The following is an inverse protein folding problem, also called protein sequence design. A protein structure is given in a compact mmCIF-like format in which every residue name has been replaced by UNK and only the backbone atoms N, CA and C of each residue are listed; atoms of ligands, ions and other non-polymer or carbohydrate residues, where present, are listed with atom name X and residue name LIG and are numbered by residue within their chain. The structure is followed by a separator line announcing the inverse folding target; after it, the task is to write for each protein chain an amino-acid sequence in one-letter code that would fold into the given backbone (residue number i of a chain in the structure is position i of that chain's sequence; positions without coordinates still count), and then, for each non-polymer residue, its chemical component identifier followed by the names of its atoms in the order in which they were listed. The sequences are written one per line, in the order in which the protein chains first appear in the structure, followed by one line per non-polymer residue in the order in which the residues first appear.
data_IF_948405338544
#
_entry.id   IF_948405338544
#
_cell.length_a   1.000
_cell.length_b   1.000
_cell.length_c   1.000
_cell.angle_alpha   90.00
_cell.angle_beta   90.00
_cell.angle_gamma   90.00
#
_symmetry.space_group_name_H-M   'P 1'
#
loop_
_entity.id
_entity.type
_entity.pdbx_description
1 polymer ?
#
# COMPACT_ATOMS: atom_id res chain seq x y z
N UNK A 1 -2.93 13.56 -22.46
CA UNK A 1 -3.56 12.38 -22.84
C UNK A 1 -3.03 11.56 -21.44
N UNK A 2 -3.48 10.81 -21.03
CA UNK A 2 -3.21 9.91 -19.57
C UNK A 2 -3.16 8.35 -19.88
N UNK A 3 -1.92 8.06 -19.72
CA UNK A 3 -1.52 6.70 -19.76
C UNK A 3 -1.23 5.78 -18.19
N UNK A 4 -1.41 4.66 -18.44
CA UNK A 4 -1.09 3.56 -17.48
C UNK A 4 0.02 3.00 -17.92
N UNK A 5 1.34 2.70 -17.13
CA UNK A 5 2.55 1.87 -17.35
C UNK A 5 2.41 0.92 -16.27
N UNK A 6 2.72 0.06 -16.55
CA UNK A 6 2.59 -1.64 -15.91
C UNK A 6 4.21 -2.16 -16.19
N UNK A 7 4.61 -2.98 -15.29
CA UNK A 7 5.53 -3.57 -15.51
C UNK A 7 5.95 -4.70 -16.99
N UNK A 8 6.65 -4.61 -17.46
CA UNK A 8 6.73 -5.51 -19.04
C UNK A 8 6.70 -6.99 -18.79
N UNK A 9 6.31 -7.91 -19.55
CA UNK A 9 6.23 -9.27 -19.23
C UNK A 9 7.80 -9.92 -19.33
N UNK A 10 8.53 -9.07 -19.84
CA UNK A 10 10.11 -9.47 -20.06
C UNK A 10 10.76 -8.17 -20.15
N UNK A 11 12.21 -8.10 -19.37
CA UNK A 11 12.83 -6.82 -19.10
C UNK A 11 12.72 -5.97 -20.28
N UNK A 12 12.74 -6.13 -21.75
CA UNK A 12 12.81 -5.68 -22.68
C UNK A 12 11.57 -5.30 -23.34
N UNK A 13 10.40 -6.24 -22.98
CA UNK A 13 9.30 -6.21 -24.15
C UNK A 13 7.78 -5.53 -23.68
N UNK A 14 7.44 -5.02 -25.06
CA UNK A 14 6.56 -4.18 -24.80
C UNK A 14 5.65 -4.72 -24.39
N UNK A 15 5.33 -5.87 -24.31
CA UNK A 15 4.18 -5.93 -23.20
C UNK A 15 3.98 -6.02 -21.82
N UNK A 16 2.46 -5.82 -21.35
CA UNK A 16 2.40 -5.50 -20.13
C UNK A 16 2.46 -6.97 -19.24
N UNK A 17 2.93 -7.37 -17.79
CA UNK A 17 3.09 -8.19 -17.43
C UNK A 17 2.06 -9.01 -17.61
N UNK A 18 1.21 -10.76 -17.62
CA UNK A 18 0.31 -11.60 -17.60
C UNK A 18 -0.75 -11.17 -16.54
N UNK A 19 -0.36 -10.64 -15.09
CA UNK A 19 -0.83 -10.56 -13.81
C UNK A 19 -1.87 -9.17 -14.07
N UNK A 20 -1.23 -8.44 -15.11
CA UNK A 20 -2.45 -7.13 -15.20
C UNK A 20 -2.98 -7.06 -16.33
N UNK A 21 -2.91 -8.44 -17.11
CA UNK A 21 -3.54 -8.84 -18.71
C UNK A 21 -5.28 -8.24 -18.54
N UNK A 22 -6.07 -8.89 -17.84
CA UNK A 22 -7.36 -8.66 -17.51
C UNK A 22 -7.45 -7.23 -17.25
N UNK A 23 -6.87 -6.39 -16.53
CA UNK A 23 -7.00 -4.78 -15.86
C UNK A 23 -6.45 -4.20 -16.96
N UNK A 24 -5.49 -4.22 -17.84
CA UNK A 24 -5.03 -3.70 -18.90
C UNK A 24 -5.72 -3.57 -19.87
N UNK A 25 -6.62 -4.36 -20.41
CA UNK A 25 -7.58 -5.01 -21.09
C UNK A 25 -8.52 -4.10 -21.32
N UNK A 26 -9.26 -3.72 -19.64
CA UNK A 26 -10.44 -2.86 -19.42
C UNK A 26 -10.05 -1.36 -19.75
N UNK A 27 -8.97 -1.20 -19.42
CA UNK A 27 -8.38 0.23 -19.17
C UNK A 27 -8.41 0.45 -20.61
N UNK A 28 -7.88 -0.20 -21.78
CA UNK A 28 -7.77 -0.07 -23.01
C UNK A 28 -9.08 0.07 -23.65
N UNK A 29 -10.04 -0.65 -22.96
CA UNK A 29 -11.68 -0.92 -23.63
C UNK A 29 -12.16 0.93 -23.26
N UNK A 30 -11.80 0.80 -22.11
CA UNK A 30 -12.39 2.71 -21.65
C UNK A 30 -12.01 3.39 -22.09
N UNK A 31 -10.83 3.72 -23.04
CA UNK A 31 -10.05 4.35 -24.14
C UNK A 31 -9.00 5.45 -23.08
N UNK A 32 -8.18 4.38 -22.37
CA UNK A 32 -7.07 4.61 -21.92
C UNK A 32 -5.82 4.36 -22.44
N UNK A 33 -4.39 5.16 -22.62
CA UNK A 33 -3.77 4.49 -22.98
C UNK A 33 -2.64 3.40 -21.91
N UNK A 34 -2.28 2.33 -22.76
CA UNK A 34 -2.13 0.99 -21.51
C UNK A 34 -0.74 0.93 -22.09
N UNK A 35 0.33 0.46 -21.61
CA UNK A 35 1.78 0.38 -21.92
C UNK A 35 2.52 -0.31 -20.89
N UNK A 36 3.90 -0.79 -21.43
CA UNK A 36 5.06 -0.94 -20.18
C UNK A 36 6.36 -0.12 -20.41
N UNK A 37 6.01 0.78 -21.34
CA UNK A 37 6.80 2.32 -21.23
C UNK A 37 6.02 3.44 -21.54
N UNK A 38 6.46 4.68 -21.20
CA UNK A 38 6.13 5.73 -21.35
C UNK A 38 5.69 6.32 -23.07
N UNK A 39 4.70 6.66 -23.51
CA UNK A 39 4.43 7.11 -24.66
C UNK A 39 4.79 8.32 -25.29
N UNK A 40 5.36 8.86 -25.71
CA UNK A 40 5.95 10.41 -26.21
C UNK A 40 4.56 11.49 -26.43
N UNK A 41 3.20 10.53 -26.84
CA UNK A 41 2.15 11.51 -26.91
C UNK A 41 1.16 11.41 -25.45
N UNK A 42 1.68 10.87 -24.67
CA UNK A 42 1.08 10.96 -23.00
C UNK A 42 1.71 11.98 -22.16
N UNK A 43 0.41 12.98 -21.75
CA UNK A 43 1.03 14.10 -20.62
C UNK A 43 0.85 14.03 -19.57
N UNK A 44 0.56 12.85 -18.84
CA UNK A 44 0.17 12.33 -17.51
C UNK A 44 0.39 11.07 -17.67
N UNK A 45 0.79 10.43 -16.30
CA UNK A 45 1.38 9.00 -16.69
C UNK A 45 0.82 8.46 -15.35
N UNK A 46 1.05 7.38 -14.57
CA UNK A 46 0.35 6.66 -13.61
C UNK A 46 1.02 4.71 -13.52
N UNK A 47 2.25 5.12 -12.79
CA UNK A 47 2.92 3.90 -12.55
C UNK A 47 2.08 3.05 -11.63
N UNK A 48 1.98 1.52 -12.26
CA UNK A 48 1.09 0.73 -11.55
C UNK A 48 1.96 -0.64 -11.53
N UNK A 49 1.72 -1.30 -10.18
CA UNK A 49 2.23 -3.45 -10.54
C UNK A 49 3.47 -3.30 -10.13
N UNK A 50 4.18 -2.19 -9.51
CA UNK A 50 5.50 -2.12 -9.32
C UNK A 50 5.68 -2.36 -7.61
N UNK A 51 6.17 -3.22 -7.52
CA UNK A 51 6.74 -3.30 -6.20
C UNK A 51 8.48 -3.01 -6.17
N UNK A 52 8.59 -1.79 -5.59
CA UNK A 52 9.69 -1.36 -5.83
C UNK A 52 10.55 -1.73 -4.69
N UNK A 53 11.62 -2.09 -4.18
CA UNK A 53 12.43 -2.95 -3.29
C UNK A 53 12.81 -1.61 -2.88
N UNK A 54 13.44 -0.52 -3.40
CA UNK A 54 14.01 0.57 -3.43
C UNK A 54 13.12 1.85 -3.75
N UNK A 55 13.27 3.02 -2.93
CA UNK A 55 12.49 4.36 -3.27
C UNK A 55 13.04 4.70 -4.39
N UNK A 56 14.42 4.45 -4.89
CA UNK A 56 15.33 5.14 -5.68
C UNK A 56 15.09 4.55 -7.17
N UNK A 57 14.00 3.58 -7.17
CA UNK A 57 13.91 3.11 -8.24
C UNK A 57 12.81 3.66 -8.62
N UNK A 58 11.81 4.22 -7.95
CA UNK A 58 10.55 5.20 -8.83
C UNK A 58 11.49 6.17 -9.88
N UNK A 59 10.24 5.98 -11.31
CA UNK A 59 10.75 6.61 -12.26
C UNK A 59 10.89 8.27 -12.23
N UNK A 60 11.68 8.74 -12.39
CA UNK A 60 11.97 10.49 -12.84
C UNK A 60 11.37 10.99 -13.70
N UNK A 61 10.28 10.88 -14.58
CA UNK A 61 10.10 11.39 -15.72
C UNK A 61 8.77 12.69 -14.86
N UNK A 62 9.04 13.37 -15.10
CA UNK A 62 7.66 14.45 -14.07
C UNK A 62 6.70 14.38 -14.47
N UNK A 63 6.18 13.90 -15.66
CA UNK A 63 4.98 13.38 -16.49
C UNK A 63 3.87 12.42 -15.42
N UNK A 64 4.56 11.67 -14.08
CA UNK A 64 4.57 10.58 -13.43
C UNK A 64 3.23 11.28 -12.73
N UNK A 65 2.22 10.84 -11.97
CA UNK A 65 1.44 11.59 -11.30
C UNK A 65 1.69 11.48 -9.32
N UNK A 66 2.78 10.84 -9.44
CA UNK A 66 2.81 10.36 -8.20
C UNK A 66 4.60 10.97 -8.32
N UNK A 67 5.38 10.71 -6.80
CA UNK A 67 6.74 11.00 -6.85
C UNK A 67 7.20 10.14 -6.08
N UNK A 68 8.61 9.91 -5.63
CA UNK A 68 9.23 9.01 -4.92
C UNK A 68 8.71 9.45 -3.17
N UNK A 69 8.46 10.80 -3.22
CA UNK A 69 7.95 11.29 -1.77
C UNK A 69 6.19 10.96 -1.40
N UNK A 70 6.00 11.10 -2.54
CA UNK A 70 4.72 10.68 -2.18
C UNK A 70 3.95 8.84 -1.74
N UNK A 71 5.03 8.56 -3.18
CA UNK A 71 4.86 6.62 -2.63
C UNK A 71 5.79 6.39 -1.22
N UNK A 72 6.86 6.89 -0.71
CA UNK A 72 6.94 6.57 0.49
C UNK A 72 5.94 6.84 1.69
N UNK A 73 5.77 7.74 1.62
CA UNK A 73 4.81 8.10 2.16
C UNK A 73 3.46 7.61 2.97
N UNK A 74 2.84 7.13 1.57
CA UNK A 74 2.25 6.24 1.51
C UNK A 74 2.38 4.51 1.97
N UNK A 75 3.54 4.60 1.71
CA UNK A 75 4.09 2.86 1.73
C UNK A 75 4.57 2.73 3.21
N UNK A 76 5.59 3.40 3.08
CA UNK A 76 6.74 3.48 4.82
C UNK A 76 5.68 3.69 6.13
N UNK A 77 5.43 3.01 6.52
CA UNK A 77 4.38 3.46 7.93
C UNK A 77 5.00 4.30 9.04
N UNK A 78 6.04 4.40 9.37
CA UNK A 78 6.33 5.55 10.05
C UNK A 78 6.01 6.81 9.50
N UNK A 79 5.71 7.32 8.30
CA UNK A 79 5.59 8.63 7.37
C UNK A 79 3.91 8.15 7.01
N UNK A 80 3.10 7.76 7.24
CA UNK A 80 1.69 7.64 6.84
C UNK A 80 0.83 7.36 8.62
N UNK A 81 1.54 6.78 9.41
CA UNK A 81 1.45 6.52 10.97
C UNK A 81 0.73 7.78 11.66
N UNK A 82 1.92 9.26 11.66
CA UNK A 82 0.90 10.32 12.10
C UNK A 82 -0.14 10.79 11.53
N UNK A 83 -0.63 10.49 10.45
CA UNK A 83 -1.89 11.08 9.65
C UNK A 83 -3.25 10.22 10.40
N UNK A 84 -3.08 9.00 10.59
CA UNK A 84 -3.93 7.95 11.24
C UNK A 84 -3.58 7.63 12.45
N UNK A 85 -2.97 8.41 13.18
CA UNK A 85 -2.79 8.17 15.13
C UNK A 85 -3.96 7.95 15.38
N UNK A 86 -4.79 7.03 15.79
CA UNK A 86 -5.62 7.09 16.92
C UNK A 86 -7.25 6.84 15.63
N UNK A 87 -6.87 6.03 14.80
CA UNK A 87 -7.73 5.25 13.47
C UNK A 87 -6.97 4.25 13.48
N UNK A 88 -6.07 3.85 14.12
CA UNK A 88 -5.03 2.42 13.45
C UNK A 88 -4.81 2.00 15.32
N UNK A 89 -4.28 0.75 14.79
CA UNK A 89 -3.85 0.15 16.31
C UNK A 89 -2.59 0.97 16.82
N UNK A 90 -2.75 1.13 18.44
CA UNK A 90 -1.83 1.96 18.83
C UNK A 90 -0.16 0.86 17.94
N UNK A 91 0.91 2.05 17.80
CA UNK A 91 2.35 2.04 17.26
C UNK A 91 2.98 2.20 18.21
N UNK A 92 4.25 1.83 18.15
CA UNK A 92 5.46 2.81 18.02
C UNK A 92 6.65 2.02 17.43
N UNK A 93 7.66 3.01 17.13
CA UNK A 93 8.88 2.60 16.06
C UNK A 93 10.09 2.29 17.03
N UNK A 94 10.94 1.65 16.49
CA UNK A 94 12.23 1.56 17.32
C UNK A 94 13.22 0.87 15.92
N UNK A 95 14.41 1.03 16.23
CA UNK A 95 15.42 0.76 14.75
C UNK A 95 15.78 -0.54 14.76
N UNK A 96 15.84 -1.08 15.99
CA UNK A 96 16.17 -2.60 16.76
C UNK A 96 15.33 -3.51 17.31
N UNK A 97 14.96 -4.65 17.13
CA UNK A 97 14.24 -5.58 17.92
C UNK A 97 15.32 -5.95 18.79
N UNK A 98 15.07 -5.40 20.45
CA UNK A 98 15.86 -6.44 21.12
C UNK A 98 15.13 -6.31 22.26
N UNK A 99 15.27 -6.78 23.68
CA UNK A 99 14.56 -6.21 25.00
C UNK A 99 14.48 -5.05 25.37
N UNK A 100 14.62 -3.95 24.81
CA UNK A 100 13.96 -2.82 25.24
C UNK A 100 12.82 -2.55 24.56
N UNK A 101 12.54 -3.40 23.37
CA UNK A 101 11.10 -3.83 22.98
C UNK A 101 9.84 -4.74 23.54
N UNK A 102 10.86 -5.98 24.35
CA UNK A 102 9.41 -6.26 25.12
C UNK A 102 9.33 -5.95 26.41
N UNK A 103 10.28 -4.40 27.05
CA UNK A 103 10.00 -4.05 28.25
C UNK A 103 8.88 -3.03 27.93
N UNK A 104 9.08 -2.22 27.07
CA UNK A 104 7.87 -1.29 26.62
C UNK A 104 6.65 -2.02 25.82
N UNK A 105 6.60 -3.23 25.22
CA UNK A 105 5.30 -4.17 24.97
C UNK A 105 4.58 -4.08 26.70
N UNK A 106 5.08 -4.55 27.15
CA UNK A 106 4.83 -4.94 28.49
C UNK A 106 4.57 -3.99 29.40
N UNK A 107 4.70 -2.57 29.10
CA UNK A 107 4.92 -1.51 29.98
C UNK A 107 3.31 -0.67 29.43
N UNK A 108 3.57 -0.72 28.21
CA UNK A 108 1.75 -0.56 27.38
C UNK A 108 0.83 -1.61 27.24
N UNK A 109 1.35 -2.86 28.63
CA UNK A 109 -0.06 -3.50 28.89
C UNK A 109 0.09 -4.63 27.69
N UNK A 110 0.42 -5.24 26.83
CA UNK A 110 0.13 -5.78 25.90
C UNK A 110 0.61 -7.12 25.99
N UNK A 111 0.07 -8.10 26.05
CA UNK A 111 0.30 -9.34 25.94
C UNK A 111 1.22 -9.99 24.50
N UNK A 112 0.57 -9.67 23.36
CA UNK A 112 1.21 -9.74 21.82
C UNK A 112 1.63 -8.51 21.40
N UNK A 113 2.45 -8.50 20.38
CA UNK A 113 2.67 -7.54 19.38
C UNK A 113 2.78 -7.64 17.99
N UNK A 114 2.17 -7.24 17.43
CA UNK A 114 2.00 -7.18 15.47
C UNK A 114 3.17 -6.35 15.00
N UNK A 115 4.65 -6.94 14.56
CA UNK A 115 5.79 -6.47 14.01
C UNK A 115 6.12 -6.50 12.94
N UNK A 116 5.94 -4.80 12.41
CA UNK A 116 6.43 -5.15 10.44
C UNK A 116 8.03 -4.16 10.18
N UNK A 117 8.61 -4.31 9.58
CA UNK A 117 9.21 -3.32 8.74
C UNK A 117 8.60 -2.23 7.87
N UNK A 118 8.68 -1.44 8.26
CA UNK A 118 7.97 -0.13 6.73
C UNK A 118 7.22 -0.68 5.88
N UNK A 119 7.66 -1.16 5.41
CA UNK A 119 6.86 -1.46 3.92
C UNK A 119 6.09 -2.88 3.68
N UNK A 120 6.77 -4.03 4.93
CA UNK A 120 6.22 -5.21 4.85
C UNK A 120 6.46 -6.34 5.77
N UNK A 121 5.18 -6.87 6.05
CA UNK A 121 5.00 -7.84 7.32
C UNK A 121 5.66 -9.09 6.54
N UNK A 122 6.03 -10.44 8.03
CA UNK A 122 6.84 -11.67 7.37
C UNK A 122 5.28 -12.13 6.81
N UNK A 123 3.93 -11.74 7.98
CA UNK A 123 2.93 -12.62 7.42
C UNK A 123 2.76 -12.67 5.87
N UNK A 124 3.63 -11.91 5.18
CA UNK A 124 2.89 -11.89 3.82
C UNK A 124 4.23 -13.39 2.82
N UNK A 125 4.98 -13.69 4.02
CA UNK A 125 5.83 -14.58 3.50
C UNK A 125 5.62 -15.77 4.53
N UNK A 126 5.45 -15.67 5.62
CA UNK A 126 4.88 -16.93 6.68
C UNK A 126 3.87 -16.47 7.38
N UNK A 127 2.66 -17.24 7.68
CA UNK A 127 1.40 -17.03 8.63
C UNK A 127 2.34 -17.26 9.89
N UNK A 128 1.80 -16.31 11.08
CA UNK A 128 2.08 -16.14 12.47
C UNK A 128 3.80 -15.69 12.58
N UNK A 129 4.30 -15.50 11.67
CA UNK A 129 6.11 -15.01 12.27
C UNK A 129 5.97 -13.57 12.35
N UNK A 130 5.17 -12.51 11.79
CA UNK A 130 5.05 -11.38 12.48
C UNK A 130 4.34 -11.12 13.98
N UNK A 131 4.03 -11.92 14.93
CA UNK A 131 3.82 -11.62 16.40
C UNK A 131 4.35 -12.17 17.08
N UNK A 132 5.57 -11.39 18.10
CA UNK A 132 5.61 -11.90 19.41
C UNK A 132 4.49 -11.85 20.36
N UNK A 133 4.87 -12.75 21.09
CA UNK A 133 5.69 -13.81 21.28
C UNK A 133 6.14 -14.97 20.60
N UNK A 134 4.84 -15.26 19.69
CA UNK A 134 5.17 -16.63 19.13
C UNK A 134 5.80 -16.91 17.95
N UNK A 135 7.00 -15.66 17.60
CA UNK A 135 8.24 -15.51 17.58
C UNK A 135 9.05 -14.93 17.62
N UNK A 136 10.59 -15.49 18.03
CA UNK A 136 11.15 -14.49 18.72
C UNK A 136 12.07 -13.62 18.22
N UNK A 137 12.66 -11.87 18.90
CA UNK A 137 12.74 -10.92 17.85
C UNK A 137 13.92 -11.66 17.07
N UNK A 138 15.32 -12.02 17.65
CA UNK A 138 16.11 -12.64 16.88
C UNK A 138 15.56 -13.38 15.36
N UNK A 139 14.66 -14.24 15.26
CA UNK A 139 14.26 -14.61 14.41
C UNK A 139 13.33 -13.73 13.12
N UNK A 140 12.80 -12.63 13.87
CA UNK A 140 12.27 -11.98 12.73
C UNK A 140 13.17 -10.96 12.04
N UNK A 141 14.37 -10.43 13.05
CA UNK A 141 15.14 -9.80 12.71
C UNK A 141 16.00 -10.47 11.60
N UNK A 142 16.60 -11.55 11.93
CA UNK A 142 17.35 -12.44 10.68
C UNK A 142 16.46 -12.46 9.51
N UNK A 143 15.26 -12.67 9.78
CA UNK A 143 14.30 -12.71 8.21
C UNK A 143 14.09 -11.85 7.74
N UNK A 144 13.71 -10.56 8.63
CA UNK A 144 13.95 -9.48 7.62
C UNK A 144 15.17 -8.72 7.08
N UNK A 145 16.24 -9.39 7.59
CA UNK A 145 17.35 -9.11 6.79
C UNK A 145 17.76 -9.78 5.35
N UNK A 146 17.24 -10.82 5.82
CA UNK A 146 17.28 -12.29 4.55
C UNK A 146 16.79 -11.75 3.42
N UNK A 147 15.50 -11.34 3.77
CA UNK A 147 14.97 -10.39 2.52
C UNK A 147 15.33 -8.86 1.92
N UNK A 148 16.11 -8.65 3.14
CA UNK A 148 16.81 -7.47 2.44
C UNK A 148 15.90 -5.97 2.58
N UNK A 149 14.76 -6.41 3.90
CA UNK A 149 13.94 -5.27 4.05
C UNK A 149 14.60 -4.23 5.06
N UNK A 150 14.54 -2.54 4.80
CA UNK A 150 14.91 -1.94 5.31
C UNK A 150 14.29 -1.10 5.93
N UNK A 151 14.67 -0.01 7.21
CA UNK A 151 13.74 0.87 7.46
C UNK A 151 13.50 0.75 9.36
N UNK A 152 13.08 1.49 9.82
CA UNK A 152 12.32 0.90 11.40
C UNK A 152 11.46 -0.03 11.63
N UNK A 153 11.59 -0.73 12.09
CA UNK A 153 10.30 -1.17 12.81
C UNK A 153 8.99 -0.81 13.22
N UNK A 154 8.18 -1.19 13.20
CA UNK A 154 6.84 -0.87 13.90
C UNK A 154 6.36 -1.78 14.46
N UNK A 155 5.98 -1.77 15.90
CA UNK A 155 5.65 -2.18 17.08
C UNK A 155 4.07 -2.28 17.44
N UNK A 156 3.39 -2.87 16.54
CA UNK A 156 1.48 -2.41 16.68
C UNK A 156 1.07 -3.25 17.22
N UNK A 157 0.23 -2.72 18.38
CA UNK A 157 -0.74 -3.89 19.30
C UNK A 157 -1.07 -4.67 18.42
N UNK A 158 -0.90 -6.01 18.95
CA UNK A 158 -1.67 -7.37 18.20
C UNK A 158 -3.52 -7.03 18.04
N UNK A 159 -3.85 -7.36 17.02
CA UNK A 159 -4.96 -7.40 16.95
C UNK A 159 -5.44 -8.94 16.64
N UNK A 160 -6.76 -9.45 17.00
CA UNK A 160 -7.36 -10.62 16.65
C UNK A 160 -7.52 -10.51 15.47
N UNK A 161 -7.06 -11.96 14.39
CA UNK A 161 -7.15 -11.60 12.89
C UNK A 161 -8.30 -11.73 12.71
N UNK A 162 -10.15 -12.41 13.48
CA UNK A 162 -11.01 -12.42 13.63
C UNK A 162 -11.79 -11.18 13.31
N UNK A 163 -11.33 -9.94 13.99
CA UNK A 163 -11.62 -8.60 14.31
C UNK A 163 -11.34 -8.37 12.72
N UNK A 164 -10.51 -8.53 12.16
CA UNK A 164 -10.13 -7.82 11.03
C UNK A 164 -10.89 -8.84 9.58
N UNK A 165 -11.66 -9.95 9.70
CA UNK A 165 -12.18 -10.64 8.72
C UNK A 165 -13.56 -9.62 8.12
N UNK A 166 -13.75 -8.32 8.37
CA UNK A 166 -14.63 -7.66 7.22
C UNK A 166 -13.38 -6.59 6.83
N UNK A 167 -12.29 -6.58 6.89
CA UNK A 167 -11.05 -5.54 5.91
C UNK A 167 -11.11 -5.49 4.73
N UNK A 168 -11.25 -4.35 4.37
CA UNK A 168 -11.47 -4.19 2.60
C UNK A 168 -11.08 -2.74 2.34
N UNK A 169 -10.42 -2.74 1.46
CA UNK A 169 -9.76 -2.15 0.56
C UNK A 169 -10.36 -0.91 -0.37
N UNK A 170 -10.23 0.20 0.03
CA UNK A 170 -10.54 1.39 -0.32
C UNK A 170 -9.80 2.48 -1.27
N UNK A 171 -9.93 2.72 -2.63
CA UNK A 171 -9.14 3.54 -3.17
C UNK A 171 -9.22 4.62 -3.30
N UNK A 172 -8.11 5.77 -3.22
CA UNK A 172 -7.96 6.90 -3.39
C UNK A 172 -7.63 7.41 -4.90
N UNK A 173 -8.24 7.63 -5.16
CA UNK A 173 -8.33 8.52 -6.75
C UNK A 173 -8.30 9.68 -6.53
N UNK A 174 -7.57 10.90 -6.72
CA UNK A 174 -7.52 12.34 -6.66
C UNK A 174 -8.27 12.81 -5.59
N UNK A 175 -8.20 12.07 -4.31
CA UNK A 175 -8.59 12.72 -3.00
C UNK A 175 -9.86 12.19 -3.16
N UNK A 176 -10.28 11.00 -3.63
CA UNK A 176 -12.12 10.52 -3.84
C UNK A 176 -11.72 8.83 -3.35
N UNK A 177 -12.58 8.81 -2.55
CA UNK A 177 -12.95 6.95 -1.90
C UNK A 177 -13.90 6.44 -3.22
N UNK A 178 -13.46 5.62 -3.63
CA UNK A 178 -13.71 4.55 -4.63
C UNK A 178 -13.75 2.47 -4.09
N UNK A 179 -14.45 2.16 -4.30
CA UNK A 179 -15.35 1.16 -3.79
C UNK A 179 -16.58 0.57 -4.59
N UNK A 180 -16.71 -0.75 -4.62
CA UNK A 180 -17.66 -1.78 -5.64
C UNK A 180 -19.25 -0.84 -5.11
N UNK A 181 -19.21 -1.14 -3.78
CA UNK A 181 -20.48 -0.99 -2.91
C UNK A 181 -20.99 0.26 -2.73
N UNK A 182 -20.13 1.47 -3.09
CA UNK A 182 -19.90 3.01 -2.68
C UNK A 182 -20.28 2.92 -0.51
N UNK A 183 -20.32 1.71 0.07
CA UNK A 183 -20.29 1.67 1.35
C UNK A 183 -19.25 1.97 1.56
N UNK A 184 -18.84 3.87 2.62
CA UNK A 184 -17.78 4.01 3.08
C UNK A 184 -17.56 4.14 4.65
N UNK A 185 -17.38 3.64 5.33
CA UNK A 185 -17.01 3.87 7.00
C UNK A 185 -16.59 5.06 7.30
N UNK A 186 -16.88 5.96 8.65
CA UNK A 186 -16.91 6.77 8.47
C UNK A 186 -14.86 7.40 8.89
N UNK A 187 -14.78 6.08 9.88
CA UNK A 187 -13.11 6.27 10.08
C UNK A 187 -12.34 6.05 8.38
N UNK A 188 -12.62 5.37 7.70
CA UNK A 188 -11.85 5.68 6.13
C UNK A 188 -11.55 7.47 5.64
N UNK A 189 -13.21 7.43 5.82
CA UNK A 189 -13.70 9.59 5.42
C UNK A 189 -12.40 9.92 5.99
N UNK A 190 -11.98 9.93 7.51
CA UNK A 190 -11.49 10.45 8.75
C UNK A 190 -10.03 10.12 8.20
N UNK A 191 -9.60 9.30 7.88
CA UNK A 191 -8.48 8.49 7.33
C UNK A 191 -7.72 9.39 6.12
N UNK A 192 -8.57 9.00 5.30
CA UNK A 192 -8.61 10.25 3.27
C UNK A 192 -8.46 10.92 3.82
N UNK A 193 -9.33 12.11 4.92
CA UNK A 193 -9.27 13.67 5.01
C UNK A 193 -7.50 13.82 5.73
N UNK A 194 -7.22 13.37 6.24
CA UNK A 194 -6.08 13.20 6.96
C UNK A 194 -5.11 13.07 6.30
N UNK A 195 -5.27 12.08 5.50
CA UNK A 195 -3.81 11.72 4.63
C UNK A 195 -3.66 12.18 3.02
N UNK A 196 -5.01 12.95 2.40
CA UNK A 196 -5.05 13.75 1.35
C UNK A 196 -3.82 14.86 1.72
N UNK A 197 -3.50 15.75 2.72
CA UNK A 197 -2.08 16.21 3.32
C UNK A 197 -1.02 16.03 2.97
N UNK A 198 -0.72 14.60 2.76
CA UNK A 198 0.49 14.11 1.90
C UNK A 198 0.53 14.32 0.76
N UNK A 199 -0.61 14.65 -0.36
CA UNK A 199 -0.61 14.93 -1.45
C UNK A 199 -0.78 13.97 -2.73
N UNK A 200 -0.49 12.67 -2.36
CA UNK A 200 -0.69 11.68 -3.63
C UNK A 200 -2.03 11.21 -3.92
N UNK A 201 -1.93 11.39 -5.18
CA UNK A 201 -3.35 11.76 -6.01
C UNK A 201 -4.00 9.95 -6.23
N UNK A 202 -2.71 8.96 -5.71
CA UNK A 202 -3.43 7.46 -6.06
C UNK A 202 -2.85 6.86 -4.70
N UNK A 203 -3.76 6.21 -4.11
CA UNK A 203 -2.99 5.61 -2.81
C UNK A 203 -4.21 4.38 -2.36
N UNK A 204 -3.95 2.91 -1.75
CA UNK A 204 -5.46 2.61 -0.78
C UNK A 204 -5.43 2.73 0.61
N UNK A 205 -6.20 2.59 1.02
CA UNK A 205 -6.65 2.37 2.85
C UNK A 205 -7.28 0.45 3.35
N UNK A 206 -6.32 0.61 3.64
CA UNK A 206 -7.14 -1.37 4.02
C UNK A 206 -7.97 -0.91 5.34
N UNK A 207 -9.06 -1.21 5.30
CA UNK A 207 -9.69 -0.91 6.84
C UNK A 207 -11.28 -1.80 7.38
N UNK A 208 -11.08 -2.11 8.64
CA UNK A 208 -12.40 -2.54 8.96
C UNK A 208 -13.47 -1.62 8.89
N UNK A 209 -14.97 -1.48 9.32
CA UNK A 209 -15.57 -0.46 9.53
C UNK A 209 -15.58 0.38 11.08
N UNK A 210 -14.29 -0.29 11.61
CA UNK A 210 -14.02 0.39 13.00
C UNK A 210 -12.45 0.72 12.86
N UNK A 211 -11.62 0.09 12.48
CA UNK A 211 -10.10 0.79 12.55
C UNK A 211 -9.48 0.82 11.04
N UNK A 212 -8.35 1.25 11.04
CA UNK A 212 -7.69 1.34 9.71
C UNK A 212 -6.78 0.33 10.07
N UNK A 213 -6.30 -0.61 9.18
CA UNK A 213 -5.19 -1.58 8.99
C UNK A 213 -4.20 -1.50 8.55
N UNK A 214 -3.86 -0.72 6.85
CA UNK A 214 -2.92 -0.13 6.43
C UNK A 214 -2.85 1.07 5.59
N UNK A 215 -2.32 1.69 5.08
CA UNK A 215 -2.15 2.51 3.72
C UNK A 215 -1.16 1.55 3.21
N UNK A 216 -1.41 1.99 1.59
CA UNK A 216 -0.31 1.68 0.60
C UNK A 216 -0.48 2.21 -0.81
N UNK A 217 0.92 2.70 -1.23
CA UNK A 217 0.58 3.47 -2.31
C UNK A 217 0.03 2.78 -3.78
N UNK A 218 -0.83 3.50 -4.39
CA UNK A 218 -1.28 2.94 -5.35
C UNK A 218 -0.27 2.20 -6.69
N UNK A 219 1.11 2.21 -6.41
CA UNK A 219 1.79 1.89 -7.26
C UNK A 219 2.13 0.61 -7.16
N UNK A 220 1.92 0.52 -5.94
CA UNK A 220 2.21 -0.92 -5.31
C UNK A 220 0.71 -2.12 -5.52
N UNK A 221 0.17 -1.84 -4.51
CA UNK A 221 -1.25 -1.67 -4.45
C UNK A 221 -2.14 -3.06 -5.69
N UNK A 222 -2.30 -3.81 -5.32
CA UNK A 222 -3.55 -4.83 -6.45
C UNK A 222 -4.81 -4.02 -6.79
N UNK A 223 -5.60 -4.31 -7.35
CA UNK A 223 -6.96 -4.24 -7.47
C UNK A 223 -7.95 -4.44 -6.70
N UNK A 224 -7.36 -5.94 -5.73
CA UNK A 224 -8.43 -7.16 -5.12
C UNK A 224 -9.79 -7.65 -6.01
N UNK A 225 -9.79 -8.63 -6.41
CA UNK A 225 -10.89 -9.56 -6.69
C UNK A 225 -12.22 -9.11 -6.46
N UNK A 226 -12.77 -8.59 -5.33
CA UNK A 226 -13.74 -7.68 -5.76
C UNK A 226 -14.65 -6.71 -6.20
N UNK A 227 -13.26 -6.54 -6.44
CA UNK A 227 -13.53 -4.90 -7.58
C UNK A 227 -13.30 -5.70 -9.26
N UNK A 228 -13.98 -5.62 -10.44
CA UNK A 228 -13.89 -6.10 -11.54
C UNK A 228 -12.79 -4.86 -11.97
N UNK A 229 -12.36 -5.29 -13.66
CA UNK A 229 -11.17 -4.65 -14.46
C UNK A 229 -12.12 -3.68 -14.79
N UNK A 230 -13.53 -3.79 -15.16
CA UNK A 230 -14.16 -2.85 -15.77
C UNK A 230 -14.40 -1.47 -14.70
N UNK A 231 -14.87 -1.96 -14.05
CA UNK A 231 -15.39 -0.98 -12.87
C UNK A 231 -13.98 -0.12 -12.36
N UNK A 232 -12.87 -0.58 -11.98
CA UNK A 232 -11.93 -0.01 -11.57
C UNK A 232 -11.31 0.85 -12.97
N UNK A 233 -11.03 0.31 -13.94
CA UNK A 233 -10.70 1.01 -15.22
C UNK A 233 -12.01 2.56 -15.66
N UNK A 234 -13.55 2.42 -15.08
CA UNK A 234 -14.29 2.79 -14.67
C UNK A 234 -13.95 4.27 -14.17
N UNK A 235 -13.08 4.13 -13.15
CA UNK A 235 -12.77 4.73 -11.59
C UNK A 235 -11.55 5.87 -12.08
N UNK A 236 -10.45 5.10 -12.99
CA UNK A 236 -9.56 5.63 -13.50
C UNK A 236 -9.86 7.00 -14.06
N UNK A 237 -10.32 6.37 -15.53
CA UNK A 237 -10.80 7.14 -16.26
C UNK A 237 -11.69 8.36 -16.10
N UNK A 238 -12.42 8.05 -14.96
CA UNK A 238 -13.26 9.40 -14.34
C UNK A 238 -12.54 10.41 -13.71
N UNK A 239 -11.63 9.96 -12.71
CA UNK A 239 -10.45 10.81 -12.37
C UNK A 239 -9.26 11.62 -13.25
N UNK A 240 -8.68 10.66 -14.17
CA UNK A 240 -7.51 11.08 -14.91
C UNK A 240 -7.76 11.09 -16.28
N UNK A 241 -8.99 10.54 -17.05
CA UNK A 241 -9.26 10.26 -18.28
C UNK A 241 -9.48 11.57 -19.41
N UNK A 242 -9.29 12.83 -19.15
CA UNK A 242 -9.34 14.07 -19.25
C UNK A 242 -8.49 14.62 -20.21
#
# INVERSE_FOLDING_TARGET
MFQIVYPPSTPAGPAVHPRFAEEAMALRAAGLLVGSAPLEIATRLMYKGFNLKRPEDYPTDPRYIGTVETYRACQEISRYYPYIEGLTMETFFVDELNDSVIAEVRRRGWSEAFIKREVMALEHIEEGKSVWPRTSLDTMTAKYDEFGVHGQFAIRKYMDPALLSDEKRYWVLNGRIYRRDNIVPDIVKQAVERLNRIGSLYYTVDATPVIVVEVNSGESSDRHAENSAELFASWIKKEFGT
#
